data_IF_472657194706
#
_entry.id   IF_472657194706
#
_cell.length_a   1.000
_cell.length_b   1.000
_cell.length_c   1.000
_cell.angle_alpha   90.00
_cell.angle_beta   90.00
_cell.angle_gamma   90.00
#
_symmetry.space_group_name_H-M   'P 1'
#
loop_
_entity.id
_entity.type
_entity.pdbx_description
1 polymer ?
#
# COMPACT_ATOMS: atom_id res chain seq x y z
N UNK A 1 -42.51 -19.70 12.88
CA UNK A 1 -42.61 -19.83 11.88
C UNK A 1 -41.23 -18.55 11.52
N UNK A 2 -40.43 -19.31 10.33
CA UNK A 2 -39.27 -18.14 10.50
C UNK A 2 -38.90 -17.85 8.76
N UNK A 3 -39.81 -18.55 7.82
CA UNK A 3 -39.42 -18.97 6.63
C UNK A 3 -41.06 -18.14 6.25
N UNK A 4 -40.81 -16.35 6.23
CA UNK A 4 -41.08 -15.92 5.37
C UNK A 4 -40.56 -15.36 4.39
N UNK A 5 -40.50 -15.77 3.57
CA UNK A 5 -39.69 -15.24 2.40
C UNK A 5 -39.55 -13.85 1.98
N UNK A 6 -38.48 -13.01 2.38
CA UNK A 6 -38.33 -11.81 1.99
C UNK A 6 -38.97 -10.96 0.64
N UNK A 7 -39.61 -11.63 -0.15
CA UNK A 7 -39.74 -11.12 -1.63
C UNK A 7 -40.64 -9.86 -1.73
N UNK A 8 -41.60 -10.10 -0.41
CA UNK A 8 -42.02 -8.51 -0.36
C UNK A 8 -41.42 -7.55 0.40
N UNK A 9 -40.21 -7.85 1.18
CA UNK A 9 -39.37 -6.35 1.75
C UNK A 9 -38.86 -6.17 0.10
N UNK A 10 -38.59 -4.49 -0.20
CA UNK A 10 -38.37 -3.87 -0.71
C UNK A 10 -37.11 -4.71 -0.75
N UNK A 11 -36.29 -4.59 0.08
CA UNK A 11 -34.63 -4.56 0.49
C UNK A 11 -34.52 -6.03 0.54
N UNK A 12 -35.24 -6.87 -0.04
CA UNK A 12 -34.80 -8.23 -0.20
C UNK A 12 -35.19 -8.96 -1.59
N UNK A 13 -36.22 -7.95 -2.55
CA UNK A 13 -36.90 -8.35 -3.62
C UNK A 13 -36.02 -7.94 -4.76
N UNK A 14 -34.47 -7.93 -4.62
CA UNK A 14 -33.81 -7.63 -5.73
C UNK A 14 -34.03 -8.48 -6.54
N UNK A 15 -34.33 -8.70 -7.88
CA UNK A 15 -34.18 -9.25 -8.36
C UNK A 15 -32.88 -9.05 -9.19
N UNK A 16 -31.41 -10.34 -9.23
CA UNK A 16 -30.51 -9.95 -9.60
C UNK A 16 -29.58 -9.31 -10.48
N UNK A 17 -28.90 -8.60 -10.32
CA UNK A 17 -28.18 -7.42 -10.94
C UNK A 17 -27.62 -6.31 -11.13
N UNK A 18 -28.30 -5.27 -11.51
CA UNK A 18 -27.84 -4.37 -11.34
C UNK A 18 -28.74 -3.39 -9.65
N UNK A 19 -29.50 -3.99 -9.81
CA UNK A 19 -30.93 -3.43 -8.74
C UNK A 19 -29.97 -3.96 -7.07
N UNK A 20 -29.45 -5.33 -7.22
CA UNK A 20 -28.91 -5.55 -6.11
C UNK A 20 -27.52 -4.27 -5.84
N UNK A 21 -26.95 -3.84 -6.81
CA UNK A 21 -25.74 -3.22 -6.37
C UNK A 21 -26.05 -1.67 -5.99
N UNK A 22 -27.40 -1.18 -6.19
CA UNK A 22 -27.97 -0.22 -5.48
C UNK A 22 -28.44 -0.21 -4.52
N UNK A 23 -28.49 -1.73 -3.95
CA UNK A 23 -29.55 -1.52 -2.11
C UNK A 23 -28.37 -0.21 -1.12
N UNK A 24 -28.17 -0.16 0.16
CA UNK A 24 -27.86 1.17 0.68
C UNK A 24 -26.64 0.13 1.37
N UNK A 25 -27.54 -1.04 1.76
CA UNK A 25 -26.11 -1.67 2.68
C UNK A 25 -24.76 -2.19 2.04
N UNK A 26 -25.45 -2.40 0.78
CA UNK A 26 -23.79 -2.73 -0.49
C UNK A 26 -23.65 -1.42 -0.56
N UNK A 27 -23.89 -0.71 -1.06
CA UNK A 27 -23.22 0.79 -1.03
C UNK A 27 -22.25 0.70 0.32
N UNK A 28 -22.42 0.73 1.29
CA UNK A 28 -21.57 0.34 2.05
C UNK A 28 -20.66 -0.12 2.80
N UNK A 29 -21.22 -1.47 2.25
CA UNK A 29 -19.85 -2.50 2.24
C UNK A 29 -18.93 -2.30 1.56
N UNK A 30 -19.32 -1.81 0.26
CA UNK A 30 -18.17 -1.76 -0.86
C UNK A 30 -17.48 -0.47 -0.56
N UNK A 31 -17.83 0.69 0.20
CA UNK A 31 -17.02 1.93 1.03
C UNK A 31 -15.96 1.46 2.13
N UNK A 32 -16.51 0.58 3.07
CA UNK A 32 -15.53 -0.08 3.88
C UNK A 32 -14.59 -0.72 3.12
N UNK A 33 -15.15 -1.67 2.32
CA UNK A 33 -14.25 -2.67 1.53
C UNK A 33 -12.83 -2.13 0.83
N UNK A 34 -13.23 -0.17 0.35
CA UNK A 34 -12.18 0.12 -0.45
C UNK A 34 -11.11 0.74 0.70
N UNK A 35 -11.64 1.38 1.74
CA UNK A 35 -10.95 1.70 2.83
C UNK A 35 -10.40 0.83 3.30
N UNK A 36 -10.52 -0.62 3.56
CA UNK A 36 -9.79 -1.82 4.45
C UNK A 36 -8.34 -2.00 3.09
N UNK A 37 -8.96 -2.23 1.76
CA UNK A 37 -7.76 -2.36 0.93
C UNK A 37 -6.79 -0.91 0.57
N UNK A 38 -6.63 0.34 1.26
CA UNK A 38 -6.15 0.99 1.35
C UNK A 38 -5.34 0.70 2.51
N UNK A 39 -5.76 0.24 3.69
CA UNK A 39 -4.87 0.27 4.72
C UNK A 39 -4.29 -1.24 4.68
N UNK A 40 -4.51 -2.31 4.18
CA UNK A 40 -3.75 -3.81 4.08
C UNK A 40 -3.03 -3.05 2.62
N UNK A 41 -2.87 -1.98 1.93
CA UNK A 41 -1.69 -2.02 0.69
C UNK A 41 -0.71 -0.74 1.67
N UNK A 42 -1.19 0.18 2.91
CA UNK A 42 -0.22 0.80 3.43
C UNK A 42 0.70 0.33 4.53
N UNK A 43 0.16 -0.94 5.27
CA UNK A 43 0.27 -1.91 6.17
C UNK A 43 1.74 -2.59 5.28
N UNK A 44 1.32 -3.22 4.12
CA UNK A 44 2.68 -3.95 3.75
C UNK A 44 3.71 -3.10 3.41
N UNK A 45 3.22 -1.25 2.82
CA UNK A 45 4.37 -0.83 2.36
C UNK A 45 5.16 -0.11 3.83
N UNK A 46 4.51 -0.43 4.72
CA UNK A 46 5.11 0.20 6.31
C UNK A 46 6.09 -1.06 6.86
N UNK A 47 5.40 -2.53 5.94
CA UNK A 47 5.78 -3.71 7.01
C UNK A 47 7.34 -3.88 6.03
N UNK A 48 7.59 -3.74 4.73
CA UNK A 48 8.65 -3.56 4.07
C UNK A 48 9.70 -2.91 4.18
N UNK A 49 9.37 -1.17 4.40
CA UNK A 49 10.13 0.22 4.53
C UNK A 49 10.86 -0.48 5.73
N UNK A 50 10.13 -0.80 6.90
CA UNK A 50 10.33 -1.19 8.17
C UNK A 50 11.26 -2.50 8.42
N UNK A 51 11.37 -3.57 7.46
CA UNK A 51 12.09 -4.64 7.25
C UNK A 51 13.58 -3.91 7.20
N UNK A 52 13.51 -3.06 6.20
CA UNK A 52 14.92 -2.66 5.14
C UNK A 52 15.36 -1.76 6.28
N UNK A 53 14.48 -0.85 6.99
CA UNK A 53 15.49 -0.08 8.16
C UNK A 53 16.08 -0.77 9.12
N UNK A 54 15.24 -1.92 9.44
CA UNK A 54 15.61 -3.02 10.86
C UNK A 54 17.24 -3.58 10.44
N UNK A 55 17.32 -4.22 8.92
CA UNK A 55 18.21 -4.74 8.29
C UNK A 55 19.09 -3.85 8.62
N UNK A 56 18.98 -2.65 7.86
CA UNK A 56 20.52 -1.20 7.83
C UNK A 56 20.43 -1.11 8.99
N UNK A 57 19.91 -1.24 10.16
CA UNK A 57 20.11 -1.32 11.29
C UNK A 57 21.14 -1.82 12.17
N UNK A 58 20.51 -3.21 11.87
CA UNK A 58 21.58 -4.17 12.22
C UNK A 58 22.41 -4.31 11.96
N UNK A 59 23.06 -3.85 10.40
CA UNK A 59 24.50 -3.78 9.81
C UNK A 59 25.32 -2.72 10.74
N UNK A 60 24.74 -1.53 11.28
CA UNK A 60 25.34 -0.74 12.05
C UNK A 60 25.21 -1.45 13.26
N UNK A 61 24.82 -2.26 13.90
CA UNK A 61 24.90 -2.70 15.03
C UNK A 61 25.97 -3.68 15.51
N UNK A 62 26.08 -5.07 14.24
CA UNK A 62 27.08 -5.58 13.97
C UNK A 62 28.39 -4.69 13.86
N UNK A 63 28.32 -3.87 12.96
CA UNK A 63 29.51 -3.23 12.59
C UNK A 63 30.61 -2.51 14.23
N UNK A 64 29.71 -1.96 15.17
CA UNK A 64 30.01 -1.42 16.43
C UNK A 64 30.28 -2.60 17.24
N UNK A 65 29.14 -3.89 17.15
CA UNK A 65 29.51 -4.76 17.96
C UNK A 65 31.01 -5.76 17.48
N UNK A 66 31.70 -6.16 16.32
CA UNK A 66 31.94 -7.29 15.87
C UNK A 66 33.72 -6.08 15.31
N UNK A 67 33.16 -5.38 15.20
CA UNK A 67 35.04 -3.48 15.05
C UNK A 67 35.02 -3.18 16.38
N UNK A 68 34.49 -3.23 17.16
CA UNK A 68 34.55 -2.55 18.40
C UNK A 68 35.13 -3.32 19.62
N UNK A 69 34.03 -4.19 20.06
CA UNK A 69 34.37 -5.28 21.22
C UNK A 69 35.18 -6.51 20.57
N UNK A 70 35.42 -7.32 18.92
CA UNK A 70 35.59 -8.52 18.80
C UNK A 70 37.05 -8.04 18.16
N UNK A 71 37.36 -7.03 17.78
CA UNK A 71 38.39 -6.94 16.75
C UNK A 71 38.33 -7.91 15.50
N UNK A 72 37.67 -7.86 15.51
CA UNK A 72 37.43 -8.50 13.85
C UNK A 72 37.11 -8.20 12.79
N UNK A 73 37.59 -7.30 11.96
CA UNK A 73 37.07 -6.39 11.19
C UNK A 73 36.70 -7.10 9.51
N UNK A 74 37.06 -8.34 9.35
CA UNK A 74 37.09 -9.21 8.20
C UNK A 74 35.22 -9.72 8.77
N UNK A 75 35.39 -10.31 9.63
CA UNK A 75 33.85 -11.13 9.96
C UNK A 75 32.99 -9.43 10.14
N UNK A 76 33.30 -8.54 10.59
CA UNK A 76 32.10 -7.59 10.41
C UNK A 76 31.90 -7.27 9.03
N UNK A 77 33.08 -7.39 7.93
CA UNK A 77 32.37 -6.75 6.68
C UNK A 77 31.90 -7.80 6.20
N UNK A 78 32.32 -8.88 5.92
CA UNK A 78 31.56 -10.02 5.24
C UNK A 78 29.83 -10.19 6.23
N UNK A 79 29.54 -9.69 6.93
CA UNK A 79 28.35 -9.57 7.88
C UNK A 79 27.38 -8.45 7.28
N UNK A 80 28.21 -7.47 7.41
CA UNK A 80 27.53 -6.12 6.66
C UNK A 80 26.93 -6.31 5.13
N UNK A 81 28.25 -6.79 4.46
CA UNK A 81 27.87 -7.00 2.94
C UNK A 81 26.56 -8.14 2.81
N UNK A 82 26.24 -9.17 3.64
CA UNK A 82 25.43 -10.09 3.16
C UNK A 82 23.86 -9.34 4.22
N UNK A 83 24.32 -8.92 4.65
CA UNK A 83 22.92 -7.85 5.31
C UNK A 83 22.80 -6.71 4.48
N UNK A 84 23.34 -5.77 3.98
CA UNK A 84 23.04 -4.92 2.58
C UNK A 84 22.75 -5.66 1.35
N UNK A 85 23.28 -6.79 0.92
CA UNK A 85 22.58 -7.44 0.13
C UNK A 85 21.36 -8.10 0.20
N UNK A 86 21.13 -8.56 1.32
CA UNK A 86 19.57 -8.69 1.78
C UNK A 86 18.47 -7.62 2.02
N UNK A 87 18.90 -6.37 2.07
CA UNK A 87 18.49 -5.11 2.11
C UNK A 87 17.86 -4.52 0.83
N UNK A 88 19.27 -4.77 -0.25
CA UNK A 88 18.68 -4.63 -1.77
C UNK A 88 17.96 -5.76 -2.27
N UNK A 89 17.97 -6.55 -1.75
CA UNK A 89 17.22 -7.43 -2.30
C UNK A 89 15.55 -7.61 -2.37
N UNK A 90 15.02 -6.83 -0.73
CA UNK A 90 14.04 -6.74 -0.55
C UNK A 90 13.42 -5.26 -0.75
N UNK A 91 14.24 -4.68 -0.63
CA UNK A 91 13.95 -3.40 -1.69
C UNK A 91 13.87 -3.49 -3.05
N UNK A 92 14.43 -4.27 -3.87
CA UNK A 92 14.10 -4.36 -5.25
C UNK A 92 13.02 -5.43 -5.38
N UNK A 93 12.46 -6.37 -4.49
CA UNK A 93 11.32 -7.04 -4.74
C UNK A 93 10.00 -6.23 -4.34
N UNK A 94 10.11 -5.67 -3.23
CA UNK A 94 9.35 -4.52 -2.61
C UNK A 94 8.65 -3.05 -4.03
N UNK A 95 9.80 -2.85 -4.31
CA UNK A 95 9.81 -1.52 -5.09
C UNK A 95 9.70 -1.95 -6.61
N UNK A 96 8.80 -1.16 -7.56
CA UNK A 96 8.83 -0.53 -9.16
C UNK A 96 9.37 0.31 -9.37
N UNK A 97 10.73 0.42 -9.07
CA UNK A 97 11.51 1.50 -10.11
C UNK A 97 11.72 1.40 -11.27
N UNK A 98 11.98 2.27 -11.79
CA UNK A 98 12.56 2.26 -12.92
C UNK A 98 14.28 2.02 -13.36
N UNK A 99 15.01 1.89 -14.45
CA UNK A 99 16.59 1.41 -14.27
C UNK A 99 17.11 2.47 -13.59
N UNK A 100 16.99 3.26 -13.74
CA UNK A 100 17.68 4.59 -13.16
C UNK A 100 17.39 4.80 -11.69
N UNK A 101 16.87 4.93 -11.33
CA UNK A 101 16.20 5.23 -9.93
C UNK A 101 16.00 3.86 -8.85
N UNK A 102 16.65 2.88 -9.89
CA UNK A 102 17.01 1.55 -8.95
C UNK A 102 18.27 1.73 -8.83
N UNK A 103 19.06 1.81 -10.18
CA UNK A 103 20.31 2.05 -9.33
C UNK A 103 21.16 3.10 -8.70
N UNK A 104 20.68 4.25 -9.18
CA UNK A 104 20.73 5.20 -7.86
C UNK A 104 20.63 5.37 -6.65
N UNK A 105 19.34 4.43 -6.47
CA UNK A 105 18.71 3.51 -4.96
C UNK A 105 19.92 2.77 -4.65
N UNK A 106 20.35 1.64 -5.51
CA UNK A 106 21.29 0.92 -4.98
C UNK A 106 22.81 1.42 -4.46
N UNK A 107 22.78 2.48 -5.70
CA UNK A 107 24.50 2.70 -5.35
C UNK A 107 23.84 3.65 -3.94
N UNK A 108 23.47 4.70 -3.49
CA UNK A 108 23.25 5.23 -2.53
C UNK A 108 23.08 4.52 -1.06
N UNK A 109 22.42 4.16 -1.11
CA UNK A 109 22.00 2.54 0.14
C UNK A 109 23.91 2.02 0.41
N UNK A 110 24.16 1.36 -0.82
CA UNK A 110 25.91 1.34 -0.60
C UNK A 110 26.73 2.01 -0.27
N UNK A 111 26.57 3.07 -0.73
CA UNK A 111 27.67 4.05 -0.17
C UNK A 111 27.57 4.42 1.08
N UNK A 112 26.21 4.82 1.97
CA UNK A 112 26.25 5.04 3.38
C UNK A 112 27.09 3.79 4.27
N UNK A 113 27.09 2.50 3.75
CA UNK A 113 27.49 1.62 4.53
C UNK A 113 29.03 1.29 4.75
N UNK A 114 29.66 1.14 3.23
CA UNK A 114 30.57 1.48 2.70
C UNK A 114 31.78 2.91 3.61
N UNK A 115 30.55 3.92 3.27
CA UNK A 115 31.00 4.94 4.55
C UNK A 115 31.36 4.82 5.83
N UNK A 116 30.19 4.09 6.75
CA UNK A 116 30.31 3.16 7.86
C UNK A 116 31.26 2.32 8.54
N UNK A 117 31.95 1.60 7.24
CA UNK A 117 32.45 0.35 7.82
C UNK A 117 33.80 1.25 7.22
N UNK A 118 33.97 2.13 6.63
CA UNK A 118 35.42 3.14 6.60
C UNK A 118 35.97 4.00 7.82
N UNK A 119 34.63 4.62 7.99
CA UNK A 119 34.86 5.19 9.60
C UNK A 119 35.68 4.05 10.75
N UNK A 120 34.15 3.19 10.58
CA UNK A 120 34.90 2.47 11.70
C UNK A 120 36.20 1.83 11.66
N UNK A 121 37.01 1.13 10.36
CA UNK A 121 38.13 0.96 10.39
C UNK A 121 38.80 2.09 10.59
N UNK A 122 39.20 3.64 10.18
CA UNK A 122 39.80 4.58 10.69
C UNK A 122 39.98 4.64 12.24
N UNK A 123 38.53 4.23 12.88
CA UNK A 123 38.66 4.76 14.30
C UNK A 123 39.29 3.59 14.73
N UNK A 124 39.57 1.93 13.93
CA UNK A 124 40.58 1.28 14.53
C UNK A 124 42.12 0.99 14.43
N UNK A 125 41.78 1.89 13.19
CA UNK A 125 43.76 1.97 12.93
C UNK A 125 44.37 3.50 13.41
N UNK A 126 43.59 4.31 13.28
CA UNK A 126 44.07 5.79 13.53
C UNK A 126 43.96 6.97 14.37
N UNK A 127 42.64 6.54 15.21
CA UNK A 127 42.21 7.26 15.82
C UNK A 127 40.90 7.90 15.64
N UNK A 128 40.38 8.56 16.72
CA UNK A 128 39.16 9.32 16.87
C UNK A 128 39.03 10.62 15.77
N UNK A 129 39.61 11.68 15.41
CA UNK A 129 39.84 12.30 14.99
C UNK A 129 39.16 12.59 13.32
N UNK A 130 40.16 11.57 12.97
CA UNK A 130 39.38 11.07 11.25
C UNK A 130 38.14 11.04 10.85
N UNK A 131 37.84 9.57 12.05
CA UNK A 131 36.43 8.86 11.85
C UNK A 131 35.35 9.83 12.05
N UNK A 132 35.82 11.14 12.99
CA UNK A 132 34.28 11.92 13.06
C UNK A 132 34.25 12.48 11.75
N UNK A 133 35.12 12.78 11.26
CA UNK A 133 35.02 13.85 9.65
C UNK A 133 33.96 12.45 8.49
N UNK A 134 33.88 11.27 8.71
CA UNK A 134 33.26 10.38 8.06
C UNK A 134 31.87 9.70 8.37
N UNK A 135 31.86 9.30 9.66
CA UNK A 135 30.52 9.19 10.70
C UNK A 135 29.69 10.06 9.93
N UNK A 136 29.57 11.65 10.02
CA UNK A 136 28.55 12.24 9.49
C UNK A 136 28.26 12.17 7.88
N UNK A 137 28.66 11.37 7.27
CA UNK A 137 28.39 11.34 5.81
C UNK A 137 27.96 9.72 5.61
N UNK A 138 28.24 8.77 6.26
CA UNK A 138 27.18 7.95 6.76
C UNK A 138 25.94 8.06 7.02
N UNK A 139 25.33 8.92 8.21
CA UNK A 139 23.83 9.32 8.22
C UNK A 139 23.67 10.31 7.37
N UNK A 140 24.08 11.28 6.73
CA UNK A 140 23.34 12.31 6.12
C UNK A 140 22.73 11.00 4.63
N UNK A 141 23.59 9.98 4.21
CA UNK A 141 23.55 9.16 3.03
C UNK A 141 22.53 8.21 2.89
N UNK A 142 22.36 7.93 4.59
CA UNK A 142 21.02 7.01 5.36
C UNK A 142 19.89 7.73 5.18
N UNK A 143 19.79 9.29 5.97
CA UNK A 143 18.78 10.23 5.53
C UNK A 143 18.63 10.54 4.04
N UNK A 144 19.29 10.49 3.52
CA UNK A 144 18.79 10.67 2.09
C UNK A 144 18.11 9.71 1.16
N UNK A 145 18.53 8.37 2.18
CA UNK A 145 18.09 7.08 1.37
C UNK A 145 16.69 7.00 2.25
N UNK A 146 16.45 7.46 3.04
CA UNK A 146 15.25 7.25 4.04
C UNK A 146 14.09 8.18 3.08
N UNK A 147 14.56 9.53 3.02
CA UNK A 147 13.80 10.86 2.23
C UNK A 147 13.00 10.38 1.01
N UNK A 148 14.08 9.48 0.37
CA UNK A 148 13.95 8.84 -1.24
C UNK A 148 12.96 8.04 -1.24
N UNK A 149 12.77 6.81 -0.43
CA UNK A 149 12.19 5.68 0.14
C UNK A 149 10.39 6.58 0.17
N UNK A 150 10.43 7.87 0.98
CA UNK A 150 9.50 8.48 1.21
C UNK A 150 8.70 8.83 -0.18
N UNK A 151 10.04 9.60 -0.77
CA UNK A 151 9.14 10.48 -2.40
C UNK A 151 8.55 9.42 -3.23
N UNK A 152 9.33 8.36 -3.26
CA UNK A 152 9.09 6.77 -4.55
C UNK A 152 7.81 6.75 -3.82
N UNK A 153 7.47 6.73 -2.32
CA UNK A 153 5.83 6.07 -2.52
C UNK A 153 4.85 6.21 -3.44
N UNK A 154 4.80 7.70 -4.25
CA UNK A 154 4.26 8.12 -5.03
C UNK A 154 2.80 7.93 -4.87
N UNK A 155 2.49 8.29 -3.67
CA UNK A 155 1.05 8.07 -3.31
C UNK A 155 -0.01 9.15 -4.27
N UNK A 156 -1.33 8.09 -4.77
CA UNK A 156 -1.71 8.89 -5.68
C UNK A 156 -3.28 8.33 -5.06
N UNK A 157 -4.61 9.76 -5.25
CA UNK A 157 -5.94 9.66 -5.25
C UNK A 157 -6.50 8.98 -6.20
N UNK A 158 -7.31 8.10 -6.10
CA UNK A 158 -7.89 7.40 -7.34
C UNK A 158 -9.35 8.17 -7.41
N UNK A 159 -10.23 8.21 -8.34
CA UNK A 159 -11.41 8.67 -8.44
C UNK A 159 -12.57 7.63 -7.59
N UNK A 160 -12.36 6.79 -6.98
CA UNK A 160 -13.63 6.44 -5.71
C UNK A 160 -12.86 7.07 -4.84
N UNK A 161 -11.64 7.75 -4.23
CA UNK A 161 -10.97 8.41 -3.46
C UNK A 161 -10.79 7.63 -2.38
N UNK A 162 -9.80 6.04 -3.10
CA UNK A 162 -8.75 5.25 -2.18
C UNK A 162 -7.51 5.79 -2.67
N UNK A 163 -6.58 6.01 -1.54
CA UNK A 163 -5.46 6.23 -1.76
C UNK A 163 -4.32 5.45 -2.02
N UNK A 164 -3.76 5.08 -3.17
CA UNK A 164 -2.93 4.25 -2.93
C UNK A 164 -1.19 4.23 -3.17
N UNK A 165 -0.61 3.51 -2.76
CA UNK A 165 1.15 3.93 -3.00
C UNK A 165 1.71 3.02 -4.57
N UNK A 166 1.37 3.68 -5.54
CA UNK A 166 1.48 3.44 -6.89
C UNK A 166 3.02 2.71 -6.88
N UNK A 167 4.18 2.84 -6.41
CA UNK A 167 5.47 2.22 -6.33
C UNK A 167 5.34 0.95 -6.00
N UNK A 168 4.35 0.35 -4.88
CA UNK A 168 4.65 -0.92 -4.35
C UNK A 168 4.08 -2.10 -5.79
N UNK A 169 4.89 -3.00 -5.67
CA UNK A 169 4.61 -4.24 -6.76
C UNK A 169 3.37 -5.24 -6.03
N UNK A 170 3.45 -5.45 -4.72
CA UNK A 170 2.63 -5.76 -3.41
C UNK A 170 1.21 -5.16 -3.55
N UNK A 171 1.28 -3.84 -4.01
CA UNK A 171 0.05 -3.13 -4.18
C UNK A 171 -0.84 -3.57 -5.28
N UNK A 172 -0.02 -3.21 -6.65
CA UNK A 172 -0.84 -3.78 -7.58
C UNK A 172 -1.22 -5.20 -7.73
N UNK A 173 -0.44 -6.23 -6.92
CA UNK A 173 -1.04 -7.54 -7.07
C UNK A 173 -2.86 -7.54 -6.40
N UNK A 174 -2.84 -6.60 -5.51
CA UNK A 174 -4.17 -6.75 -4.77
C UNK A 174 -5.12 -5.58 -5.40
N UNK A 175 -5.05 -5.02 -6.41
CA UNK A 175 -5.96 -4.57 -7.61
C UNK A 175 -6.60 -5.40 -7.84
N UNK A 176 -7.59 -6.32 -7.14
CA UNK A 176 -8.44 -7.32 -7.71
C UNK A 176 -9.43 -7.71 -8.57
N UNK A 177 -9.61 -5.59 -8.48
CA UNK A 177 -11.20 -4.97 -9.08
C UNK A 177 -10.28 -4.82 -10.64
N UNK A 178 -9.04 -4.70 -11.11
CA UNK A 178 -8.37 -4.01 -12.20
C UNK A 178 -8.79 -2.76 -12.65
N UNK A 179 -8.81 -1.84 -11.22
CA UNK A 179 -9.25 -0.43 -11.47
C UNK A 179 -8.06 0.49 -12.07
N UNK A 180 -6.16 0.02 -11.74
CA UNK A 180 -5.59 0.66 -12.57
C UNK A 180 -5.24 0.39 -13.87
N UNK A 181 -5.73 -0.79 -14.67
CA UNK A 181 -5.96 -1.16 -16.04
C UNK A 181 -6.45 -0.59 -16.57
N UNK A 182 -7.59 0.29 -16.51
CA UNK A 182 -8.04 0.47 -17.52
C UNK A 182 -8.21 2.13 -18.07
N UNK A 183 -7.10 2.59 -17.41
CA UNK A 183 -6.92 3.92 -18.51
C UNK A 183 -5.83 4.28 -19.70
N UNK A 184 -5.40 3.15 -19.99
CA UNK A 184 -4.27 2.83 -20.86
C UNK A 184 -4.79 2.16 -22.17
N UNK A 185 -6.38 1.74 -22.23
CA UNK A 185 -6.67 1.03 -23.06
C UNK A 185 -7.95 1.68 -23.51
N UNK A 186 -7.94 2.94 -23.84
CA UNK A 186 -8.63 4.04 -24.94
C UNK A 186 -7.61 4.34 -25.94
N UNK A 187 -7.47 3.85 -26.74
CA UNK A 187 -6.41 4.35 -27.48
C UNK A 187 -7.09 5.13 -28.36
N UNK A 188 -7.07 6.50 -28.80
CA UNK A 188 -6.91 8.01 -29.21
C UNK A 188 -7.05 7.10 -31.31
N UNK A 189 -8.02 5.45 -31.37
CA UNK A 189 -8.60 5.04 -32.43
C UNK A 189 -9.56 6.00 -32.87
N UNK A 190 -10.44 6.56 -31.91
CA UNK A 190 -11.85 7.61 -31.95
C UNK A 190 -11.68 9.22 -32.34
N UNK A 191 -9.93 9.60 -32.42
CA UNK A 191 -9.87 10.62 -32.80
C UNK A 191 -9.40 10.93 -34.45
N UNK A 192 -8.79 9.68 -34.74
CA UNK A 192 -8.46 9.41 -36.10
C UNK A 192 -9.10 9.43 -37.09
N UNK A 193 -10.22 9.07 -37.31
CA UNK A 193 -10.93 9.17 -39.21
C UNK A 193 -12.78 8.75 -38.78
N UNK A 194 -13.47 9.56 -38.16
CA UNK A 194 -14.76 9.99 -38.56
C UNK A 194 -15.77 11.74 -38.55
N UNK A 195 -14.74 12.03 -39.56
CA UNK A 195 -14.99 13.55 -40.38
C UNK A 195 -15.33 12.93 -41.60
N UNK A 196 -16.57 12.27 -42.29
CA UNK A 196 -17.27 12.51 -43.81
C UNK A 196 -18.27 11.23 -43.52
N UNK A 197 -19.49 11.44 -44.02
CA UNK A 197 -20.44 11.13 -44.43
C UNK A 197 -21.59 9.56 -43.97
N UNK A 198 -22.28 10.35 -43.35
CA UNK A 198 -23.98 9.22 -43.54
C UNK A 198 -24.35 9.24 -44.55
N UNK A 199 -24.33 7.89 -45.19
CA UNK A 199 -25.47 7.31 -45.68
C UNK A 199 -26.19 5.97 -44.77
N UNK A 200 -27.26 6.40 -44.51
CA UNK A 200 -28.34 5.74 -43.85
C UNK A 200 -28.72 4.80 -44.73
N UNK A 201 -28.75 3.16 -44.23
CA UNK A 201 -29.13 2.06 -44.88
C UNK A 201 -28.87 1.36 -43.08
N UNK A 202 -30.06 0.46 -42.58
CA UNK A 202 -29.97 -0.74 -42.29
C UNK A 202 -29.19 -1.61 -42.29
N UNK A 203 -28.46 -2.40 -41.24
CA UNK A 203 -28.37 -3.90 -41.20
C UNK A 203 -27.90 -3.99 -39.78
N UNK A 204 -28.75 -4.92 -39.11
CA UNK A 204 -28.36 -5.46 -38.30
C UNK A 204 -26.97 -5.95 -37.32
N UNK A 205 -26.88 -5.56 -35.89
CA UNK A 205 -25.96 -5.87 -35.02
C UNK A 205 -25.43 -6.92 -35.09
N UNK A 206 -24.05 -7.34 -34.81
CA UNK A 206 -23.49 -8.85 -34.66
C UNK A 206 -23.32 -8.67 -32.93
N UNK A 207 -24.14 -9.04 -31.90
CA UNK A 207 -23.86 -9.65 -30.36
C UNK A 207 -22.15 -10.30 -30.57
N UNK A 208 -21.84 -9.17 -29.49
CA UNK A 208 -20.23 -9.23 -29.10
C UNK A 208 -20.58 -10.02 -27.81
N UNK A 209 -20.25 -11.32 -27.99
CA UNK A 209 -20.20 -12.56 -27.03
C UNK A 209 -19.03 -12.21 -25.66
N UNK A 210 -19.16 -11.22 -24.50
CA UNK A 210 -18.03 -11.18 -23.39
C UNK A 210 -17.60 -12.73 -23.23
N UNK A 211 -16.53 -12.89 -23.97
CA UNK A 211 -15.61 -13.76 -23.26
C UNK A 211 -15.09 -14.03 -21.70
N UNK A 212 -16.19 -14.59 -21.14
CA UNK A 212 -15.20 -14.35 -19.80
C UNK A 212 -14.43 -15.64 -19.56
N UNK A 213 -12.97 -14.80 -19.06
CA UNK A 213 -11.45 -15.83 -18.73
C UNK A 213 -12.36 -16.86 -18.16
N UNK A 214 -11.75 -18.08 -18.23
CA UNK A 214 -11.92 -19.18 -17.32
C UNK A 214 -11.03 -19.37 -16.47
N UNK A 215 -11.83 -19.26 -15.17
CA UNK A 215 -10.97 -19.65 -14.10
C UNK A 215 -10.02 -21.04 -14.22
N UNK A 216 -8.90 -21.09 -14.54
CA UNK A 216 -7.56 -22.02 -14.80
C UNK A 216 -7.64 -22.43 -13.10
N UNK A 217 -8.37 -23.61 -13.06
CA UNK A 217 -8.28 -24.73 -12.25
C UNK A 217 -6.84 -24.58 -12.12
N UNK A 218 -6.19 -24.21 -10.29
CA UNK A 218 -4.67 -23.88 -10.02
C UNK A 218 -5.23 -25.46 -8.83
N UNK A 219 -4.30 -26.57 -9.10
CA UNK A 219 -4.39 -27.54 -8.54
C UNK A 219 -3.50 -27.32 -7.15
N UNK A 220 -4.35 -27.74 -5.94
CA UNK A 220 -4.24 -28.02 -4.95
C UNK A 220 -3.29 -29.07 -4.77
N UNK A 221 -2.16 -28.94 -4.49
CA UNK A 221 -1.09 -29.59 -3.58
C UNK A 221 0.40 -28.79 -3.11
N UNK A 222 0.24 -28.38 -2.30
CA UNK A 222 1.44 -28.65 -0.63
C UNK A 222 0.58 -28.35 0.41
N UNK A 223 0.62 -29.95 0.74
CA UNK A 223 0.81 -29.76 2.50
C UNK A 223 2.35 -30.27 2.46
N UNK A 224 2.62 -29.43 3.51
CA UNK A 224 4.24 -29.63 4.14
C UNK A 224 4.45 -28.95 5.58
N UNK A 225 4.12 -29.34 6.46
CA UNK A 225 4.94 -29.41 7.93
C UNK A 225 5.77 -28.31 8.18
N UNK A 226 5.56 -27.29 8.83
CA UNK A 226 6.29 -26.96 9.89
C UNK A 226 6.05 -26.28 10.66
N UNK A 227 6.36 -26.97 11.74
CA UNK A 227 6.40 -27.27 13.34
C UNK A 227 6.73 -26.14 14.15
N UNK A 228 5.77 -25.64 15.39
CA UNK A 228 5.76 -24.60 16.31
C UNK A 228 7.01 -24.93 17.04
N UNK A 229 8.00 -24.17 17.28
CA UNK A 229 9.29 -24.15 18.36
C UNK A 229 8.86 -23.05 18.80
N UNK A 230 8.79 -23.06 20.13
CA UNK A 230 8.45 -21.93 21.25
C UNK A 230 10.06 -21.87 21.50
N UNK A 231 10.16 -20.25 21.38
CA UNK A 231 11.40 -20.33 22.51
C UNK A 231 11.28 -18.99 22.65
N UNK A 232 11.27 -18.66 24.19
CA UNK A 232 10.71 -17.77 25.31
C UNK A 232 12.29 -17.03 25.36
N UNK A 233 12.93 -15.78 24.65
CA UNK A 233 14.01 -15.23 24.54
C UNK A 233 13.76 -14.01 25.54
N UNK A 234 13.61 -13.68 26.76
CA UNK A 234 13.88 -12.71 27.40
C UNK A 234 15.05 -11.38 27.60
N UNK A 235 14.43 -10.30 26.60
CA UNK A 235 15.17 -9.18 26.49
C UNK A 235 14.62 -8.06 27.22
N UNK A 236 15.79 -7.52 27.89
CA UNK A 236 15.58 -6.49 29.30
C UNK A 236 15.16 -4.97 28.03
N UNK A 237 13.86 -4.16 28.47
CA UNK A 237 13.51 -3.53 28.22
C UNK A 237 14.88 -1.96 28.47
N UNK A 238 14.86 -1.07 27.08
CA UNK A 238 15.91 -0.28 27.49
C UNK A 238 14.92 1.39 27.52
N UNK A 239 14.64 1.58 28.77
CA UNK A 239 14.49 3.04 29.17
C UNK A 239 14.92 3.81 28.42
N UNK A 240 14.31 4.64 26.95
CA UNK A 240 14.67 6.09 26.94
C UNK A 240 13.48 6.21 26.05
N UNK A 241 12.85 7.60 26.62
CA UNK A 241 11.93 8.29 26.01
C UNK A 241 12.27 9.12 24.85
N UNK A 242 11.62 8.93 23.60
CA UNK A 242 11.79 9.52 22.63
C UNK A 242 10.41 8.95 21.75
N UNK A 243 9.20 9.53 22.68
CA UNK A 243 8.08 8.86 21.66
C UNK A 243 7.42 10.23 21.10
N UNK A 244 7.54 10.04 19.75
CA UNK A 244 6.90 11.38 18.72
C UNK A 244 5.64 10.35 18.84
N UNK A 245 4.63 10.95 19.61
CA UNK A 245 3.48 10.49 20.14
C UNK A 245 2.67 9.64 18.65
N UNK A 246 2.36 9.05 18.23
CA UNK A 246 1.33 8.07 17.46
C UNK A 246 -0.07 9.22 17.49
N UNK A 247 -0.21 9.18 18.57
CA UNK A 247 -1.62 10.44 18.88
C UNK A 247 -1.80 11.57 17.85
N UNK A 248 -0.54 11.99 17.76
CA UNK A 248 -0.03 13.23 16.83
C UNK A 248 -0.90 13.23 15.56
N UNK A 249 -0.61 12.29 14.92
CA UNK A 249 -0.63 11.79 13.44
C UNK A 249 -2.40 11.37 13.35
N UNK A 250 -3.08 10.64 14.57
CA UNK A 250 -4.79 10.65 14.64
C UNK A 250 -4.90 11.88 14.44
N UNK A 251 -4.54 12.87 15.33
CA UNK A 251 -5.73 14.32 15.08
C UNK A 251 -5.72 14.96 13.94
N UNK A 252 -4.65 14.87 12.96
CA UNK A 252 -4.29 15.35 11.95
C UNK A 252 -5.30 14.38 10.96
N UNK A 253 -5.34 13.36 11.05
CA UNK A 253 -6.42 12.73 9.66
C UNK A 253 -7.80 12.47 10.58
N UNK A 254 -7.87 12.83 11.92
CA UNK A 254 -9.32 13.33 12.03
C UNK A 254 -10.00 14.47 11.83
N UNK A 255 -9.34 15.87 11.81
CA UNK A 255 -9.89 16.90 11.30
C UNK A 255 -10.19 17.10 10.32
N UNK A 256 -9.57 16.64 9.02
CA UNK A 256 -9.43 16.77 7.65
C UNK A 256 -10.69 15.67 7.37
N UNK A 257 -11.01 15.08 7.85
CA UNK A 257 -12.27 13.80 7.47
C UNK A 257 -13.48 14.70 7.93
N UNK A 258 -13.72 15.80 9.06
CA UNK A 258 -14.70 16.08 9.12
C UNK A 258 -15.12 17.63 9.07
N UNK A 259 -14.31 17.92 8.38
CA UNK A 259 -14.82 19.92 8.12
C UNK A 259 -14.43 19.96 6.51
N UNK A 260 -14.90 18.89 6.04
CA UNK A 260 -15.54 19.25 4.36
C UNK A 260 -16.79 20.26 4.73
N UNK A 261 -17.22 21.52 4.82
CA UNK A 261 -18.27 22.17 4.39
C UNK A 261 -18.45 22.56 2.82
N UNK A 262 -19.52 21.83 2.53
CA UNK A 262 -20.20 21.61 1.16
C UNK A 262 -20.87 20.37 0.63
N UNK A 263 -21.37 19.77 1.20
CA UNK A 263 -22.15 19.14 0.41
C UNK A 263 -23.76 19.91 0.39
N UNK A 264 -24.39 19.68 0.05
CA UNK A 264 -25.94 20.14 0.05
C UNK A 264 -26.44 19.18 0.02
N UNK A 265 -26.86 19.26 1.49
CA UNK A 265 -28.18 18.21 2.36
C UNK A 265 -29.57 18.47 1.99
N UNK A 266 -29.59 17.96 0.85
CA UNK A 266 -31.22 17.78 0.56
C UNK A 266 -32.04 17.27 1.42
N UNK A 267 -32.31 18.51 2.12
CA UNK A 267 -33.41 18.19 3.31
C UNK A 267 -34.71 17.92 1.91
N UNK A 268 -34.91 16.23 1.75
CA UNK A 268 -35.83 15.99 1.52
C UNK A 268 -36.51 15.65 2.49
N UNK A 269 -37.17 16.65 3.28
CA UNK A 269 -38.57 16.45 4.08
C UNK A 269 -40.07 15.76 3.23
N UNK A 270 -39.88 14.56 3.64
CA UNK A 270 -41.00 13.86 3.61
C UNK A 270 -42.34 14.09 4.00
N UNK A 271 -42.66 15.15 3.73
CA UNK A 271 -44.10 15.39 4.15
C UNK A 271 -44.66 14.33 3.89
N UNK A 272 -45.13 13.75 5.26
CA UNK A 272 -46.21 12.91 5.19
C UNK A 272 -47.57 13.85 5.24
N UNK A 273 -48.36 13.48 4.03
CA UNK A 273 -49.25 13.89 3.73
C UNK A 273 -50.50 13.64 4.86
N UNK A 274 -50.66 13.83 5.90
CA UNK A 274 -51.48 13.12 7.27
C UNK A 274 -53.21 13.77 6.64
N UNK A 275 -53.62 13.89 5.68
CA UNK A 275 -54.79 13.83 4.88
C UNK A 275 -55.78 12.93 3.91
N UNK A 276 -56.19 11.35 4.81
CA UNK A 276 -56.71 11.11 4.20
C UNK A 276 -57.46 10.17 5.88
N UNK A 277 -58.40 10.52 6.40
CA UNK A 277 -59.27 9.99 7.22
C UNK A 277 -60.51 10.74 8.05
N UNK A 278 -61.00 11.45 7.22
CA UNK A 278 -62.53 12.11 7.43
C UNK A 278 -63.64 11.62 6.76
N UNK A 279 -63.86 10.45 6.40
CA UNK A 279 -64.96 9.22 5.63
C UNK A 279 -65.93 9.34 6.29
N UNK A 280 -67.35 10.23 6.43
CA UNK A 280 -68.05 10.45 7.34
C UNK A 280 -69.14 9.22 6.52
N UNK A 281 -69.78 8.19 7.23
CA UNK A 281 -71.36 8.11 7.04
C UNK A 281 -71.99 7.53 8.27
N UNK A 282 -72.85 7.30 8.27
CA UNK A 282 -74.62 7.65 7.72
C UNK A 282 -75.14 6.49 8.35
#
# INVERSE_FOLDING_TARGET
>A
GLERRGEDLYELGAHHGEQVAKLRHIKLIRQAAVHWQTYDAFARVSMSVGTNQLLLSLTYYVLGYAMGQLHAPEAAWSCVAILVCASLLVAQVDLTLSKWERLGFSVLLSFGHVAACWAAYEQTQMGFKRASIVEPLAWISHGIVVGLMTIVVKVRVQENGAVLPLAFQGVLFLDVFGWVWHRHAVPEALDAGHRDEVPATGASAPRLVAQQPSAGAVGRDASLHASQGSSSGFFPEPDTPMGLSVRHLQSYLAEDYFSRPGSPRERHSLDWDESSASGTGG
#
